data_IF_686871081619
#
_entry.id   IF_686871081619
#
_cell.length_a   1.000
_cell.length_b   1.000
_cell.length_c   1.000
_cell.angle_alpha   90.00
_cell.angle_beta   90.00
_cell.angle_gamma   90.00
#
_symmetry.space_group_name_H-M   'P 1'
#
loop_
_entity.id
_entity.type
_entity.pdbx_description
1 polymer ?
#
# COMPACT_ATOMS: atom_id res chain seq x y z
N UNK A 1 7.48 -22.87 5.50
CA UNK A 1 6.56 -22.41 6.73
C UNK A 1 5.63 -21.77 6.33
N UNK A 2 4.65 -21.89 6.78
CA UNK A 2 3.55 -20.89 6.49
C UNK A 2 3.31 -19.68 7.69
N UNK A 3 3.21 -18.49 6.81
CA UNK A 3 3.42 -16.97 8.24
C UNK A 3 2.12 -16.54 8.04
N UNK A 4 1.14 -16.52 9.05
CA UNK A 4 -0.14 -15.55 9.18
C UNK A 4 0.47 -14.23 9.31
N UNK A 5 -0.19 -13.48 8.27
CA UNK A 5 -0.03 -11.57 8.49
C UNK A 5 -1.32 -10.64 7.66
N UNK A 6 -2.18 -10.95 8.64
CA UNK A 6 -3.64 -10.78 7.88
C UNK A 6 -3.39 -9.22 7.98
N UNK A 7 -4.47 -9.01 6.87
CA UNK A 7 -4.89 -7.27 6.73
C UNK A 7 -6.78 -7.39 6.19
N UNK A 8 -6.86 -6.66 6.48
CA UNK A 8 -8.29 -5.94 6.11
C UNK A 8 -8.62 -6.36 4.65
N UNK A 9 -9.65 -7.07 4.39
CA UNK A 9 -9.67 -7.67 3.27
C UNK A 9 -10.41 -6.35 2.65
N UNK A 10 -11.00 -4.99 3.48
CA UNK A 10 -11.51 -3.97 2.89
C UNK A 10 -10.74 -2.48 3.84
N UNK A 11 -11.00 -1.41 3.39
CA UNK A 11 -10.18 -0.25 4.22
C UNK A 11 -8.84 0.00 4.16
N UNK A 12 -8.70 0.95 5.17
CA UNK A 12 -7.11 1.72 5.05
C UNK A 12 -6.12 0.29 6.29
N UNK A 13 -5.39 0.01 5.58
CA UNK A 13 -3.95 -0.79 6.63
C UNK A 13 -3.72 -0.42 7.31
N UNK A 14 -4.10 -1.02 8.28
CA UNK A 14 -3.59 -0.85 10.16
C UNK A 14 -2.13 -0.50 9.79
N UNK A 15 -1.82 0.43 10.50
CA UNK A 15 -0.32 0.98 11.04
C UNK A 15 0.63 -0.36 11.59
N UNK A 16 -0.14 -0.78 12.39
CA UNK A 16 0.40 -2.16 13.24
C UNK A 16 0.81 -3.77 12.29
N UNK A 17 -0.43 -3.44 11.54
CA UNK A 17 -0.27 -4.71 10.10
C UNK A 17 0.67 -4.81 9.48
N UNK A 18 0.91 -3.38 8.78
CA UNK A 18 1.79 -3.15 7.99
C UNK A 18 3.19 -3.05 8.84
N UNK A 19 3.51 -2.29 9.91
CA UNK A 19 4.88 -2.64 10.83
C UNK A 19 4.92 -4.11 11.11
N UNK A 20 4.22 -4.96 11.11
CA UNK A 20 4.15 -6.61 11.95
C UNK A 20 4.90 -7.39 10.17
N UNK A 21 4.33 -6.93 9.34
CA UNK A 21 4.30 -7.57 7.58
C UNK A 21 6.15 -7.24 7.51
N UNK A 22 6.61 -6.07 8.26
CA UNK A 22 7.74 -5.76 7.72
C UNK A 22 8.94 -6.32 8.47
N UNK A 23 8.40 -7.01 9.54
CA UNK A 23 8.94 -7.51 10.56
C UNK A 23 8.85 -9.08 9.97
N UNK A 24 7.65 -9.67 9.27
CA UNK A 24 7.74 -10.79 8.27
C UNK A 24 9.07 -11.34 7.71
N UNK A 25 8.86 -9.89 6.86
CA UNK A 25 9.54 -10.29 5.41
C UNK A 25 10.99 -9.66 5.56
N UNK A 26 11.77 -9.52 7.11
CA UNK A 26 12.70 -9.32 7.55
C UNK A 26 13.33 -10.72 7.65
N UNK A 27 12.36 -11.49 8.47
CA UNK A 27 13.22 -12.68 8.83
C UNK A 27 12.83 -13.81 7.58
N UNK A 28 12.72 -13.46 6.23
CA UNK A 28 11.43 -14.34 5.34
C UNK A 28 13.01 -15.39 4.64
N UNK A 29 12.86 -16.19 4.12
CA UNK A 29 13.72 -16.73 3.87
C UNK A 29 13.05 -16.49 2.21
N UNK A 30 13.84 -16.48 0.70
CA UNK A 30 13.51 -16.46 0.09
C UNK A 30 13.84 -17.88 -0.94
N UNK A 31 12.92 -18.18 -2.11
CA UNK A 31 11.96 -17.40 -2.50
C UNK A 31 10.46 -17.44 -1.42
N UNK A 32 9.62 -16.81 -1.79
CA UNK A 32 8.20 -16.58 -1.31
C UNK A 32 7.50 -16.70 -1.66
N UNK A 33 6.18 -17.29 -1.32
CA UNK A 33 4.46 -16.90 -1.95
C UNK A 33 3.91 -16.39 -1.07
N UNK A 34 3.29 -15.32 -1.70
CA UNK A 34 2.24 -14.12 -1.15
C UNK A 34 1.04 -14.43 -1.64
N UNK A 35 0.22 -14.54 -0.95
CA UNK A 35 -1.42 -15.30 -1.35
C UNK A 35 -2.53 -14.72 -0.43
N UNK A 36 -3.84 -14.69 -0.98
CA UNK A 36 -4.75 -13.86 -0.51
C UNK A 36 -6.02 -14.62 -1.21
N UNK A 37 -7.02 -14.27 -0.56
CA UNK A 37 -8.47 -15.16 -0.83
C UNK A 37 -8.20 -14.99 -2.99
N UNK A 38 -8.46 -13.90 -3.36
CA UNK A 38 -8.15 -12.96 -4.48
C UNK A 38 -7.28 -12.97 -5.22
N UNK A 39 -5.91 -12.82 -4.54
CA UNK A 39 -4.68 -12.49 -5.21
C UNK A 39 -4.54 -11.62 -5.84
N UNK A 40 -6.14 -10.38 -5.37
CA UNK A 40 -5.68 -8.52 -5.57
C UNK A 40 -5.05 -8.28 -4.82
N UNK A 41 -6.57 -7.73 -3.67
CA UNK A 41 -6.09 -6.49 -2.86
C UNK A 41 -5.12 -6.60 -1.61
N UNK A 42 -5.06 -8.03 -1.00
CA UNK A 42 -4.03 -7.53 0.02
C UNK A 42 -2.80 -8.81 0.00
N UNK A 43 -2.76 -9.40 -1.74
CA UNK A 43 -1.24 -9.73 -2.04
C UNK A 43 -0.76 -8.70 -2.93
N UNK A 44 -1.51 -7.98 -3.60
CA UNK A 44 -1.16 -6.49 -4.25
C UNK A 44 -0.56 -5.28 -3.36
N UNK A 45 -1.12 -5.42 -1.93
CA UNK A 45 -0.68 -4.71 -1.13
C UNK A 45 0.82 -4.81 -0.51
N UNK A 46 0.82 -6.71 -0.30
CA UNK A 46 2.04 -7.16 0.26
C UNK A 46 2.89 -7.01 -0.50
N UNK A 47 2.83 -7.02 -2.03
CA UNK A 47 4.07 -7.10 -3.06
C UNK A 47 4.28 -5.88 -3.11
N UNK A 48 3.33 -4.44 -3.27
CA UNK A 48 3.91 -2.84 -3.13
C UNK A 48 4.72 -2.34 -2.11
N UNK A 49 4.59 -3.00 -0.46
CA UNK A 49 4.88 -2.96 0.66
C UNK A 49 6.29 -3.50 0.51
N UNK A 50 6.60 -4.77 -0.07
CA UNK A 50 7.52 -5.26 -0.20
C UNK A 50 8.16 -4.99 -1.00
N UNK A 51 8.15 -4.13 -2.04
CA UNK A 51 8.71 -3.51 -2.89
C UNK A 51 9.69 -2.08 -2.75
N UNK A 52 8.74 -1.46 -1.68
CA UNK A 52 8.87 -0.06 -1.37
C UNK A 52 10.19 -0.49 0.55
N UNK A 53 9.81 -1.37 1.00
CA UNK A 53 10.86 -2.21 1.64
C UNK A 53 12.37 -2.44 1.19
N UNK A 54 12.47 -2.61 -0.17
CA UNK A 54 13.54 -2.74 -1.34
C UNK A 54 13.83 -1.38 -1.55
N UNK A 55 13.07 -0.28 -1.40
CA UNK A 55 13.55 0.91 -1.63
C UNK A 55 13.54 1.48 -3.36
N UNK A 56 12.27 0.95 -3.42
CA UNK A 56 11.59 0.56 -4.82
C UNK A 56 10.71 2.16 -4.82
N UNK A 57 10.25 2.93 -5.83
CA UNK A 57 9.51 3.99 -6.52
C UNK A 57 8.57 3.36 -5.61
N UNK A 58 7.42 4.56 -5.26
CA UNK A 58 5.74 4.34 -4.92
C UNK A 58 5.31 4.00 -6.29
N UNK A 59 5.62 4.13 -7.24
CA UNK A 59 4.94 4.11 -8.28
C UNK A 59 4.67 2.69 -9.08
N UNK A 60 5.70 1.68 -8.66
CA UNK A 60 5.98 0.59 -8.36
C UNK A 60 5.20 -0.26 -7.90
N UNK A 61 4.89 0.28 -6.35
CA UNK A 61 4.28 -0.32 -5.49
C UNK A 61 2.37 -0.19 -6.10
N UNK A 62 2.61 1.22 -6.43
CA UNK A 62 1.04 1.29 -7.37
C UNK A 62 0.64 0.32 -8.64
N UNK A 63 1.32 -0.13 -9.00
CA UNK A 63 1.52 -1.24 -10.11
C UNK A 63 1.14 -2.54 -9.80
N UNK A 64 1.30 -3.17 -8.27
CA UNK A 64 0.67 -4.29 -8.17
C UNK A 64 -0.06 -4.15 -8.06
N UNK A 65 -1.44 -3.14 -7.66
CA UNK A 65 -2.94 -3.02 -7.28
C UNK A 65 -3.21 -2.58 -8.92
N UNK A 66 -2.63 -3.08 -10.16
CA UNK A 66 -3.45 -2.54 -11.17
C UNK A 66 -4.65 -3.47 -11.52
N UNK A 67 -5.35 -3.17 -12.39
CA UNK A 67 -6.70 -3.84 -12.96
C UNK A 67 -6.48 -5.37 -13.68
N UNK A 68 -5.26 -5.33 -14.72
CA UNK A 68 -4.84 -6.11 -14.72
C UNK A 68 -4.45 -7.65 -13.44
N UNK A 69 -4.30 -7.47 -12.38
CA UNK A 69 -4.35 -8.02 -11.45
C UNK A 69 -5.58 -8.26 -10.59
N UNK A 70 -6.84 -8.01 -11.06
CA UNK A 70 -8.08 -7.55 -10.99
C UNK A 70 -8.44 -6.63 -9.43
N UNK A 71 -7.41 -5.63 -9.55
CA UNK A 71 -8.04 -4.81 -8.41
C UNK A 71 -8.55 -3.65 -9.00
N UNK A 72 -9.63 -2.81 -8.52
CA UNK A 72 -10.44 -1.80 -9.00
C UNK A 72 -10.42 -0.50 -8.28
N UNK A 73 -9.90 0.23 -8.25
CA UNK A 73 -9.67 1.70 -7.92
C UNK A 73 -10.79 2.26 -6.99
N UNK A 74 -11.51 2.20 -8.26
CA UNK A 74 -12.95 2.89 -8.24
C UNK A 74 -13.62 2.53 -6.72
N UNK A 75 -13.41 0.92 -6.66
CA UNK A 75 -14.42 0.38 -5.32
C UNK A 75 -13.25 0.68 -4.00
N UNK A 76 -13.94 0.15 -3.35
CA UNK A 76 -13.56 0.23 -1.60
C UNK A 76 -12.80 0.19 -1.22
N UNK A 77 -11.63 -0.80 -2.63
CA UNK A 77 -10.15 -1.34 -2.34
C UNK A 77 -9.59 -0.10 -2.90
N UNK A 78 -9.77 0.84 -3.65
CA UNK A 78 -9.08 1.83 -4.15
C UNK A 78 -8.32 2.82 -2.77
N UNK A 79 -8.59 2.18 -1.39
CA UNK A 79 -8.10 2.87 -0.48
C UNK A 79 -6.78 2.72 -0.59
N UNK A 80 -6.42 1.49 -0.91
CA UNK A 80 -5.14 1.36 -0.89
C UNK A 80 -4.07 1.52 -2.04
N UNK A 81 -4.81 1.95 -2.86
CA UNK A 81 -3.88 3.12 -3.94
C UNK A 81 -3.63 4.52 -3.23
N UNK A 82 -4.91 4.85 -2.44
CA UNK A 82 -4.27 6.05 -1.30
C UNK A 82 -3.38 6.31 -0.52
N UNK A 83 -3.57 4.85 -0.12
CA UNK A 83 -2.22 4.73 0.70
C UNK A 83 -0.60 4.69 0.19
N UNK A 84 -0.68 4.11 -0.81
CA UNK A 84 0.59 4.20 -1.47
C UNK A 84 0.90 5.75 -1.85
N UNK A 85 -0.08 6.22 -2.47
CA UNK A 85 0.04 7.23 -2.85
C UNK A 85 0.10 8.34 -1.91
N UNK A 86 -0.41 7.96 -0.51
CA UNK A 86 0.25 9.40 0.48
C UNK A 86 1.33 9.37 0.98
N UNK A 87 2.44 7.85 0.87
CA UNK A 87 3.81 7.65 0.57
C UNK A 87 4.50 8.54 -0.65
N UNK A 88 3.89 8.74 -1.49
CA UNK A 88 4.68 9.18 -3.13
C UNK A 88 4.55 10.60 -2.50
N UNK A 89 3.33 11.18 -2.08
CA UNK A 89 3.26 12.89 -1.90
C UNK A 89 4.08 13.45 -0.69
N UNK A 90 4.70 12.53 0.94
CA UNK A 90 5.30 12.77 2.04
C UNK A 90 6.64 12.21 1.32
N UNK A 91 7.20 11.53 0.21
CA UNK A 91 8.09 11.16 -0.19
C UNK A 91 8.58 12.91 -1.04
N UNK A 92 7.33 12.91 -1.89
CA UNK A 92 8.34 14.28 -2.82
C UNK A 92 8.56 15.50 -1.89
N UNK A 93 7.66 15.91 -0.85
CA UNK A 93 7.79 16.74 0.28
C UNK A 93 9.30 16.72 0.72
N UNK A 94 9.94 15.42 1.06
CA UNK A 94 10.82 14.86 2.09
C UNK A 94 11.43 13.65 1.00
N UNK A 95 11.83 13.94 0.24
CA UNK A 95 12.87 12.69 -0.54
C UNK A 95 13.90 11.77 0.28
N UNK A 96 14.26 12.14 1.44
CA UNK A 96 14.85 11.14 2.35
C UNK A 96 13.74 10.49 3.01
N UNK A 97 12.83 10.59 2.91
CA UNK A 97 12.01 9.58 4.20
C UNK A 97 11.79 8.02 3.57
N UNK A 98 11.86 7.45 4.09
CA UNK A 98 12.12 6.25 4.11
C UNK A 98 10.69 5.68 4.68
N UNK A 99 10.27 4.95 3.93
CA UNK A 99 8.65 3.85 4.12
C UNK A 99 8.02 3.88 5.32
N UNK A 100 9.28 2.87 6.54
CA UNK A 100 8.99 2.35 7.60
C UNK A 100 8.99 3.65 8.52
N UNK A 101 9.52 4.44 8.28
CA UNK A 101 10.04 6.04 8.94
C UNK A 101 8.35 6.72 8.99
N UNK A 102 7.78 6.68 7.49
CA UNK A 102 6.48 7.42 7.67
C UNK A 102 5.53 6.75 7.98
N UNK A 103 5.43 5.22 7.81
CA UNK A 103 4.13 4.31 8.56
C UNK A 103 4.47 4.92 10.03
N UNK A 104 5.33 4.61 10.52
CA UNK A 104 5.83 4.73 12.35
C UNK A 104 5.31 6.11 12.30
N UNK A 105 5.42 7.23 12.18
CA UNK A 105 5.67 8.63 12.70
C UNK A 105 4.66 9.19 12.25
N UNK A 106 4.06 9.21 10.97
CA UNK A 106 3.14 10.15 9.49
C UNK A 106 1.77 9.62 9.31
N UNK A 107 1.97 7.62 9.24
CA UNK A 107 0.30 7.34 9.09
C UNK A 107 -0.44 7.33 9.58
N UNK A 108 -1.76 7.92 9.24
CA UNK A 108 -2.98 7.52 10.24
C UNK A 108 -3.97 7.12 9.70
N UNK A 109 -4.29 5.90 10.07
CA UNK A 109 -5.04 5.11 9.23
C UNK A 109 -6.39 5.39 9.36
N UNK A 110 -6.99 5.88 10.33
CA UNK A 110 -8.37 6.62 10.84
C UNK A 110 -8.14 7.84 10.36
N UNK A 111 -7.59 8.32 10.02
CA UNK A 111 -7.54 9.79 8.68
C UNK A 111 -7.74 9.40 7.52
N UNK A 112 -6.88 8.40 7.38
CA UNK A 112 -7.35 7.99 5.81
C UNK A 112 -8.67 7.30 5.28
N UNK A 113 -9.17 6.44 6.23
CA UNK A 113 -10.25 6.10 6.39
C UNK A 113 -11.38 7.18 6.17
N UNK A 114 -11.65 7.82 7.19
CA UNK A 114 -12.19 9.31 6.99
C UNK A 114 -12.34 10.44 5.69
N UNK A 115 -11.31 10.56 5.37
CA UNK A 115 -11.28 11.31 4.28
C UNK A 115 -11.08 10.85 2.99
N UNK A 116 -11.00 9.53 3.04
CA UNK A 116 -11.18 8.85 1.61
C UNK A 116 -12.63 8.72 0.90
N UNK A 117 -13.38 9.33 1.96
CA UNK A 117 -14.73 8.91 1.15
C UNK A 117 -14.92 10.59 0.45
N UNK A 118 -13.67 11.37 0.58
CA UNK A 118 -14.35 12.69 -0.31
C UNK A 118 -14.06 12.72 -1.44
N UNK A 119 -14.53 13.97 -2.06
CA UNK A 119 -14.60 13.80 -3.12
C UNK A 119 -12.92 14.38 -3.79
N UNK A 120 -11.79 14.98 -2.90
CA UNK A 120 -10.48 15.72 -3.14
C UNK A 120 -9.65 13.80 -3.44
N UNK A 121 -9.84 12.96 -2.66
CA UNK A 121 -9.46 11.46 -3.29
C UNK A 121 -9.93 10.94 -4.57
N UNK A 122 -10.83 11.39 -5.06
CA UNK A 122 -11.12 10.34 -6.24
C UNK A 122 -10.32 11.62 -7.37
N UNK A 123 -9.84 13.11 -6.98
CA UNK A 123 -8.94 13.57 -7.74
C UNK A 123 -7.91 13.38 -7.63
N UNK A 124 -7.31 12.90 -6.57
CA UNK A 124 -6.30 12.69 -6.09
C UNK A 124 -5.56 11.16 -6.94
N UNK A 125 -6.94 10.51 -6.87
CA UNK A 125 -6.40 8.99 -7.67
C UNK A 125 -6.42 8.81 -9.23
N UNK A 126 -7.30 9.95 -9.55
CA UNK A 126 -6.65 10.29 -11.06
C UNK A 126 -5.63 10.94 -11.57
N UNK A 127 -5.14 12.23 -10.36
CA UNK A 127 -4.26 12.47 -10.62
C UNK A 127 -2.55 11.61 -10.56
N UNK A 128 -3.03 10.63 -9.90
CA UNK A 128 -2.02 9.78 -9.55
C UNK A 128 -1.44 8.59 -10.46
N UNK A 129 -2.63 8.12 -11.27
CA UNK A 129 -2.74 7.34 -12.28
C UNK A 129 -2.41 8.37 -13.47
N UNK A 130 -2.67 9.58 -13.97
CA UNK A 130 -1.99 10.36 -14.75
C UNK A 130 -0.33 10.21 -14.74
N UNK A 131 -0.17 10.52 -13.36
CA UNK A 131 1.67 10.98 -13.09
C UNK A 131 1.93 9.32 -13.17
N UNK A 132 1.94 8.53 -13.31
CA UNK A 132 2.28 6.92 -13.37
C UNK A 132 2.82 7.03 -14.88
N UNK A 133 2.06 7.30 -16.24
CA UNK A 133 2.23 7.12 -17.27
C UNK A 133 3.64 8.01 -17.36
#
# INVERSE_FOLDING_TARGET
VHVDAPFESRGAPHRDRVLRLAEVYRGMAEPALIHCKSGADRTGLGAGIWLLLQGRPPGQALDQLSVRFGHVRQSRTGILDAFFLLYAEARRAQPGLGFLDWVRDHYDEVALRRDFQSRAWADRLMDGVLRRE
#
